data_IF_807226612268
#
_entry.id   IF_807226612268
#
_cell.length_a   1.000
_cell.length_b   1.000
_cell.length_c   1.000
_cell.angle_alpha   90.00
_cell.angle_beta   90.00
_cell.angle_gamma   90.00
#
_symmetry.space_group_name_H-M   'P 1'
#
loop_
_entity.id
_entity.type
_entity.pdbx_description
1 polymer ?
#
# COMPACT_ATOMS: atom_id res chain seq x y z
N UNK A 1 1.61 -4.47 -29.11
CA UNK A 1 1.90 -4.26 -27.81
C UNK A 1 0.28 -4.25 -27.73
N UNK A 2 -0.01 -4.11 -26.26
CA UNK A 2 -1.64 -3.86 -25.65
C UNK A 2 -1.50 -2.22 -25.53
N UNK A 3 -2.48 -1.85 -26.03
CA UNK A 3 -3.24 -0.29 -25.49
C UNK A 3 -4.12 -0.68 -24.47
N UNK A 4 -3.94 0.28 -23.43
CA UNK A 4 -4.35 0.71 -22.14
C UNK A 4 -5.35 1.71 -22.57
N UNK A 5 -6.41 1.89 -22.31
CA UNK A 5 -7.92 2.74 -22.12
C UNK A 5 -8.26 2.89 -20.86
N UNK A 6 -7.96 4.02 -20.62
CA UNK A 6 -7.99 4.59 -18.96
C UNK A 6 -9.43 5.45 -19.06
N UNK A 7 -10.31 5.09 -18.26
CA UNK A 7 -11.83 6.02 -17.94
C UNK A 7 -12.33 6.28 -16.70
N UNK A 8 -12.53 7.43 -16.22
CA UNK A 8 -13.36 7.83 -15.04
C UNK A 8 -14.95 7.13 -14.77
N UNK A 9 -15.38 6.75 -16.24
CA UNK A 9 -16.93 6.46 -15.96
C UNK A 9 -17.02 5.19 -17.25
N UNK A 10 -17.70 4.43 -16.70
CA UNK A 10 -18.06 2.99 -17.24
C UNK A 10 -18.92 3.56 -18.63
N UNK A 11 -19.56 4.40 -18.60
CA UNK A 11 -20.07 4.92 -19.40
C UNK A 11 -19.36 5.24 -21.00
N UNK A 12 -18.24 5.96 -20.72
CA UNK A 12 -17.80 6.27 -21.62
C UNK A 12 -16.97 5.13 -22.09
N UNK A 13 -16.28 4.30 -21.38
CA UNK A 13 -15.76 3.26 -21.39
C UNK A 13 -16.31 2.55 -22.82
N UNK A 14 -17.81 2.10 -22.43
CA UNK A 14 -18.69 1.32 -23.05
C UNK A 14 -18.89 2.15 -24.45
N UNK A 15 -19.10 3.07 -24.64
CA UNK A 15 -19.17 3.75 -25.80
C UNK A 15 -17.39 3.61 -26.55
N UNK A 16 -16.52 3.53 -25.88
CA UNK A 16 -15.69 3.28 -26.80
C UNK A 16 -15.19 1.75 -26.93
N UNK A 17 -15.59 1.12 -26.06
CA UNK A 17 -15.62 -0.33 -26.27
C UNK A 17 -16.30 -0.73 -27.43
N UNK A 18 -17.27 -0.61 -27.87
CA UNK A 18 -18.39 -0.44 -29.81
C UNK A 18 -17.12 0.40 -30.30
N UNK A 19 -16.79 1.35 -30.40
CA UNK A 19 -15.86 1.95 -31.16
C UNK A 19 -14.30 1.28 -31.47
N UNK A 20 -13.94 0.43 -30.59
CA UNK A 20 -12.99 0.04 -30.43
C UNK A 20 -13.20 -1.27 -31.61
N UNK A 21 -14.23 -2.21 -31.23
CA UNK A 21 -14.79 -2.98 -31.86
C UNK A 21 -14.96 -3.49 -33.29
N UNK A 22 -15.37 -2.04 -33.90
CA UNK A 22 -15.75 -1.71 -35.09
C UNK A 22 -14.94 -0.53 -35.88
N UNK A 23 -14.89 0.51 -35.71
CA UNK A 23 -13.80 1.43 -36.37
C UNK A 23 -12.78 1.58 -35.97
N UNK A 24 -12.04 1.48 -35.17
CA UNK A 24 -10.89 1.23 -34.77
C UNK A 24 -10.57 0.23 -35.31
N UNK A 25 -10.81 -1.20 -35.31
CA UNK A 25 -10.17 -2.21 -36.13
C UNK A 25 -10.29 -1.89 -37.21
N UNK A 26 -11.22 -1.87 -37.99
CA UNK A 26 -11.79 -0.84 -39.48
C UNK A 26 -10.96 -0.26 -39.72
N UNK A 27 -10.49 0.73 -39.36
CA UNK A 27 -9.26 2.22 -39.66
C UNK A 27 -7.65 1.72 -39.29
N UNK A 28 -7.62 0.85 -38.23
CA UNK A 28 -6.00 0.61 -38.16
C UNK A 28 -5.95 -0.77 -39.54
N UNK A 29 -7.08 -1.63 -40.09
CA UNK A 29 -7.04 -2.61 -40.99
C UNK A 29 -6.70 -1.90 -42.12
N UNK A 30 -7.31 -0.70 -42.55
CA UNK A 30 -7.24 0.02 -43.97
C UNK A 30 -6.30 0.94 -43.89
N UNK A 31 -5.25 1.46 -43.19
CA UNK A 31 -4.11 2.14 -43.03
C UNK A 31 -3.44 2.28 -44.21
N UNK A 32 -3.00 1.16 -44.79
CA UNK A 32 -2.44 0.61 -45.97
C UNK A 32 -3.35 1.12 -47.31
N UNK A 33 -4.46 0.86 -47.09
CA UNK A 33 -5.51 0.24 -48.37
C UNK A 33 -6.40 1.70 -48.23
N UNK A 34 -5.86 2.74 -47.90
CA UNK A 34 -6.45 4.06 -48.44
C UNK A 34 -5.43 5.53 -49.70
N UNK A 35 -6.23 5.60 -50.46
CA UNK A 35 -5.51 6.76 -50.74
C UNK A 35 -4.36 7.71 -50.82
N UNK A 36 -4.83 8.11 -48.65
CA UNK A 36 -3.87 9.04 -48.22
C UNK A 36 -2.38 8.08 -47.29
N UNK A 37 -1.38 8.43 -48.21
CA UNK A 37 -0.15 8.04 -47.86
C UNK A 37 -0.04 8.24 -46.10
N UNK A 38 0.19 7.93 -45.56
CA UNK A 38 0.42 7.46 -44.24
C UNK A 38 1.53 7.30 -43.57
N UNK A 39 2.77 7.73 -43.74
CA UNK A 39 4.43 7.36 -43.47
C UNK A 39 4.55 6.86 -41.77
N UNK A 40 4.98 5.82 -41.75
CA UNK A 40 5.21 5.28 -40.13
C UNK A 40 4.09 4.53 -40.04
N UNK A 41 3.18 4.63 -40.29
CA UNK A 41 1.78 3.59 -39.98
C UNK A 41 1.46 1.75 -40.70
N UNK A 42 1.85 1.09 -39.85
CA UNK A 42 1.58 -0.53 -40.67
C UNK A 42 0.15 -0.73 -40.02
N UNK A 43 -0.55 -1.58 -41.66
CA UNK A 43 -1.76 -2.38 -41.05
C UNK A 43 -1.97 -2.88 -40.20
N UNK A 44 -2.69 -3.08 -39.18
CA UNK A 44 -2.49 -4.22 -37.68
C UNK A 44 -4.56 -4.41 -37.59
N UNK A 45 -4.65 -5.69 -37.25
CA UNK A 45 -5.69 -6.71 -37.44
C UNK A 45 -5.97 -6.31 -35.96
N UNK A 46 -6.79 -5.39 -34.83
CA UNK A 46 -7.36 -5.55 -33.96
C UNK A 46 -8.13 -6.61 -33.45
N UNK A 47 -7.81 -7.82 -32.68
CA UNK A 47 -9.34 -9.18 -32.51
C UNK A 47 -9.30 -9.03 -31.30
N UNK A 48 -8.52 -8.27 -30.15
CA UNK A 48 -9.03 -8.79 -28.63
C UNK A 48 -9.21 -8.04 -28.17
N UNK A 49 -10.03 -7.08 -27.93
CA UNK A 49 -10.55 -5.80 -27.43
C UNK A 49 -11.37 -6.33 -25.76
N UNK A 50 -10.84 -6.16 -24.89
CA UNK A 50 -11.39 -6.61 -23.21
C UNK A 50 -11.51 -5.09 -22.13
N UNK A 51 -12.20 -5.77 -21.24
CA UNK A 51 -12.13 -4.69 -20.48
C UNK A 51 -11.69 -5.31 -18.95
N UNK A 52 -11.46 -4.38 -17.95
CA UNK A 52 -11.06 -4.37 -16.83
C UNK A 52 -12.15 -3.20 -15.69
N UNK A 53 -12.97 -3.82 -15.67
CA UNK A 53 -13.77 -2.79 -14.93
C UNK A 53 -14.54 -3.42 -14.06
N UNK A 54 -15.11 -2.67 -12.52
CA UNK A 54 -15.84 -3.43 -11.76
C UNK A 54 -17.41 -4.49 -12.38
N UNK A 55 -17.38 -4.37 -13.60
CA UNK A 55 -18.55 -4.92 -14.32
C UNK A 55 -17.91 -6.80 -14.19
N UNK A 56 -16.75 -6.69 -14.52
CA UNK A 56 -16.02 -8.06 -14.71
C UNK A 56 -16.30 -8.83 -13.37
N UNK A 57 -16.80 -10.41 -13.33
CA UNK A 57 -16.59 -10.82 -11.92
C UNK A 57 -15.48 -11.30 -11.04
N UNK A 58 -15.44 -11.32 -10.18
CA UNK A 58 -13.77 -11.27 -9.28
C UNK A 58 -13.93 -12.85 -9.63
N UNK A 59 -14.30 -13.88 -10.42
CA UNK A 59 -13.42 -14.81 -10.77
C UNK A 59 -13.51 -14.80 -11.95
N UNK A 60 -13.12 -14.18 -13.08
CA UNK A 60 -12.48 -13.78 -14.25
C UNK A 60 -11.60 -12.74 -14.29
N UNK A 61 -11.27 -11.80 -13.09
CA UNK A 61 -9.99 -10.94 -13.00
C UNK A 61 -9.03 -11.58 -13.24
N UNK A 62 -8.37 -12.62 -12.57
CA UNK A 62 -7.46 -13.72 -12.37
C UNK A 62 -6.95 -14.06 -13.77
N UNK A 63 -7.82 -14.30 -14.14
CA UNK A 63 -7.27 -15.25 -16.00
C UNK A 63 -7.48 -14.27 -16.97
N UNK A 64 -8.35 -12.72 -16.61
CA UNK A 64 -7.61 -11.21 -17.74
C UNK A 64 -6.25 -11.01 -17.19
N UNK A 65 -5.83 -10.78 -15.82
CA UNK A 65 -4.64 -10.22 -15.49
C UNK A 65 -3.54 -11.88 -16.28
N UNK A 66 -3.61 -13.00 -16.09
CA UNK A 66 -2.88 -14.13 -17.13
C UNK A 66 -2.79 -13.24 -18.31
N UNK A 67 -4.19 -13.11 -18.84
CA UNK A 67 -4.15 -12.92 -20.40
C UNK A 67 -3.62 -11.35 -20.85
N UNK A 68 -3.27 -10.62 -19.89
CA UNK A 68 -2.34 -9.23 -20.22
C UNK A 68 -0.93 -9.59 -19.77
N UNK A 69 -0.49 -10.67 -19.56
CA UNK A 69 1.04 -10.76 -19.37
C UNK A 69 1.58 -11.94 -20.39
N UNK A 70 0.08 -11.95 -21.31
CA UNK A 70 0.48 -13.15 -22.87
C UNK A 70 1.50 -12.16 -23.64
N UNK A 71 2.86 -12.19 -24.01
CA UNK A 71 3.17 -11.31 -24.94
C UNK A 71 2.75 -11.39 -26.51
N UNK A 72 2.81 -10.52 -27.56
CA UNK A 72 2.86 -10.32 -28.44
C UNK A 72 3.70 -11.23 -29.75
N UNK A 73 3.13 -12.24 -30.70
CA UNK A 73 3.94 -13.17 -31.19
C UNK A 73 3.49 -12.75 -32.85
N UNK A 74 4.03 -13.22 -33.44
CA UNK A 74 3.85 -12.85 -35.53
C UNK A 74 3.30 -13.68 -35.42
N UNK A 75 3.05 -15.08 -34.95
CA UNK A 75 2.33 -16.90 -35.39
C UNK A 75 1.69 -17.19 -34.05
N UNK A 76 0.99 -16.96 -34.15
CA UNK A 76 -0.47 -17.98 -32.94
C UNK A 76 -0.55 -19.88 -33.60
N UNK A 77 -0.37 -20.57 -32.86
CA UNK A 77 -0.84 -21.58 -32.86
C UNK A 77 -2.64 -21.81 -32.84
N UNK A 78 -3.39 -22.70 -33.60
CA UNK A 78 -4.44 -23.35 -33.41
C UNK A 78 -5.09 -23.71 -31.82
N UNK A 79 -5.74 -22.21 -30.91
CA UNK A 79 -6.06 -22.90 -29.89
C UNK A 79 -5.47 -21.90 -28.77
N UNK A 80 -4.36 -20.93 -29.23
CA UNK A 80 -3.11 -20.77 -28.16
C UNK A 80 -4.28 -19.13 -28.01
N UNK A 81 -4.15 -18.83 -26.43
CA UNK A 81 -4.52 -17.76 -25.41
C UNK A 81 -3.64 -16.98 -26.60
N UNK A 82 -4.55 -15.68 -27.34
CA UNK A 82 -4.07 -14.73 -27.57
C UNK A 82 -3.64 -13.17 -26.65
N UNK A 83 -2.97 -12.25 -27.15
CA UNK A 83 -2.59 -11.37 -26.01
C UNK A 83 -3.63 -10.38 -26.43
N UNK A 84 -3.83 -9.43 -25.59
CA UNK A 84 -5.00 -8.61 -25.45
C UNK A 84 -4.54 -6.88 -26.43
N UNK A 85 -5.23 -7.05 -27.89
CA UNK A 85 -4.69 -5.80 -28.03
C UNK A 85 -4.99 -4.23 -27.70
N UNK A 86 -6.32 -4.34 -26.98
CA UNK A 86 -6.53 -3.51 -26.21
C UNK A 86 -7.77 -3.93 -24.87
N UNK A 87 -7.14 -2.63 -23.91
CA UNK A 87 -7.67 -3.18 -22.71
C UNK A 87 -8.46 -1.73 -21.94
N UNK A 88 -9.80 -1.96 -22.00
CA UNK A 88 -10.26 -0.66 -21.48
C UNK A 88 -10.40 -0.68 -20.21
N UNK A 89 -9.61 0.04 -19.01
CA UNK A 89 -9.97 -0.05 -17.73
C UNK A 89 -10.88 1.01 -17.11
N UNK A 90 -11.04 1.14 -15.66
CA UNK A 90 -11.00 2.01 -14.65
C UNK A 90 -10.17 2.30 -13.90
N UNK A 91 -10.55 2.21 -12.56
CA UNK A 91 -9.54 2.24 -10.94
C UNK A 91 -9.44 1.03 -11.05
N UNK A 92 -9.92 0.12 -11.64
CA UNK A 92 -9.58 -1.70 -11.18
C UNK A 92 -8.13 -1.81 -11.46
N UNK A 93 -7.67 -1.17 -12.47
CA UNK A 93 -6.21 -1.26 -13.16
C UNK A 93 -5.13 -0.46 -11.72
N UNK A 94 -5.67 0.64 -11.48
CA UNK A 94 -4.84 1.33 -10.52
C UNK A 94 -4.77 0.63 -8.73
N UNK A 95 -5.83 -0.33 -8.51
CA UNK A 95 -5.81 -1.23 -7.47
C UNK A 95 -5.16 -2.54 -7.49
N UNK A 96 -3.84 -2.82 -7.64
CA UNK A 96 -3.01 -4.09 -6.91
C UNK A 96 -3.08 -4.85 -8.04
N UNK A 97 -3.03 -4.27 -9.57
CA UNK A 97 -3.07 -5.46 -10.66
C UNK A 97 -1.39 -5.10 -11.08
N UNK A 98 -0.40 -6.23 -11.01
CA UNK A 98 1.00 -6.19 -11.51
C UNK A 98 0.92 -6.43 -12.78
N UNK A 99 1.21 -5.83 -13.98
CA UNK A 99 1.33 -6.15 -15.04
C UNK A 99 2.50 -5.39 -15.57
N UNK A 100 3.77 -6.15 -15.59
CA UNK A 100 4.70 -5.54 -15.71
C UNK A 100 5.38 -4.87 -17.47
N UNK A 101 4.62 -5.54 -18.42
CA UNK A 101 4.18 -5.16 -19.83
C UNK A 101 3.98 -4.05 -20.23
N UNK A 102 2.70 -3.64 -19.71
CA UNK A 102 2.54 -2.54 -19.75
C UNK A 102 2.85 -1.05 -20.63
N UNK A 103 2.93 -0.79 -21.95
CA UNK A 103 3.66 0.22 -22.48
C UNK A 103 2.91 1.42 -23.46
N UNK A 104 2.12 1.47 -23.36
CA UNK A 104 0.95 2.10 -24.19
C UNK A 104 -0.26 2.60 -23.21
N UNK A 105 -0.69 3.84 -22.92
CA UNK A 105 -2.14 3.83 -22.20
C UNK A 105 -2.23 5.38 -22.57
N UNK A 106 -3.81 5.47 -23.18
CA UNK A 106 -4.30 6.43 -23.13
C UNK A 106 -5.61 7.05 -21.85
N UNK A 107 -5.22 7.60 -20.99
CA UNK A 107 -6.44 8.58 -20.01
C UNK A 107 -7.43 9.26 -20.63
N UNK A 108 -8.53 9.13 -20.49
CA UNK A 108 -9.37 9.76 -21.17
C UNK A 108 -10.35 10.51 -19.83
N UNK A 109 -10.21 11.86 -20.25
CA UNK A 109 -10.00 13.01 -18.90
C UNK A 109 -9.12 13.11 -17.61
N UNK A 110 -9.13 13.93 -16.92
CA UNK A 110 -8.23 14.23 -15.47
C UNK A 110 -9.14 12.93 -14.73
N UNK A 111 -8.81 11.86 -13.91
CA UNK A 111 -8.87 11.12 -13.60
C UNK A 111 -9.50 11.83 -11.80
N UNK A 112 -9.95 11.32 -10.82
CA UNK A 112 -10.85 12.42 -9.98
C UNK A 112 -10.12 12.98 -8.83
N UNK A 113 -9.37 11.74 -8.51
CA UNK A 113 -7.65 11.87 -7.68
C UNK A 113 -6.63 12.06 -7.78
N UNK A 114 -6.12 12.67 -7.67
CA UNK A 114 -4.56 12.78 -8.29
C UNK A 114 -3.83 11.29 -7.51
N UNK A 115 -3.75 10.73 -6.38
CA UNK A 115 -3.26 9.52 -6.41
C UNK A 115 -3.77 8.27 -6.87
N UNK A 116 -5.07 8.49 -7.79
CA UNK A 116 -5.25 7.50 -8.65
C UNK A 116 -4.59 7.47 -9.55
N UNK A 117 -4.57 8.95 -10.52
CA UNK A 117 -4.28 9.10 -11.68
C UNK A 117 -2.40 8.54 -11.56
N UNK A 118 -1.70 8.74 -10.26
CA UNK A 118 -0.30 8.16 -10.25
C UNK A 118 -0.75 6.75 -10.47
N UNK A 119 -1.62 6.02 -9.49
CA UNK A 119 -1.41 4.45 -9.65
C UNK A 119 -1.87 3.90 -10.83
N UNK A 120 -2.68 4.93 -11.47
CA UNK A 120 -2.62 4.55 -12.88
C UNK A 120 -1.87 4.52 -13.90
N UNK A 121 -1.49 5.37 -13.81
CA UNK A 121 -0.06 5.51 -14.77
C UNK A 121 0.92 5.30 -14.60
N UNK A 122 1.53 5.24 -13.32
CA UNK A 122 3.04 4.33 -13.12
C UNK A 122 2.92 2.77 -13.47
N UNK A 123 1.53 2.36 -13.97
CA UNK A 123 0.90 0.82 -14.40
C UNK A 123 2.21 0.81 -15.95
N UNK A 124 2.48 1.98 -16.48
CA UNK A 124 2.45 1.70 -17.93
C UNK A 124 4.47 2.33 -18.02
N UNK A 125 4.88 1.28 -18.54
CA UNK A 125 6.78 1.95 -18.43
C UNK A 125 7.37 1.37 -17.39
N UNK A 126 6.79 0.12 -16.26
CA UNK A 126 7.97 -0.56 -15.54
C UNK A 126 9.18 -0.91 -16.24
N UNK A 127 9.02 -1.88 -16.94
CA UNK A 127 10.16 -2.68 -17.36
C UNK A 127 10.70 -2.43 -19.09
N UNK A 128 9.89 -1.44 -19.67
CA UNK A 128 10.22 -0.76 -20.86
C UNK A 128 10.15 0.33 -20.77
N UNK A 129 10.39 1.45 -21.99
CA UNK A 129 10.11 2.79 -22.07
C UNK A 129 8.51 2.57 -22.19
N UNK A 130 7.54 3.58 -21.55
CA UNK A 130 6.25 3.66 -21.86
C UNK A 130 5.75 4.86 -22.13
N UNK A 131 4.51 5.35 -23.07
CA UNK A 131 3.67 6.16 -23.40
C UNK A 131 3.02 6.42 -22.84
N UNK A 132 2.52 7.43 -22.11
CA UNK A 132 0.94 7.87 -21.36
C UNK A 132 0.53 9.42 -22.15
N UNK A 133 -0.65 8.95 -22.68
CA UNK A 133 -1.09 10.02 -23.34
C UNK A 133 -2.09 10.29 -22.66
N UNK A 134 -2.44 11.52 -21.79
CA UNK A 134 -3.35 12.43 -21.52
C UNK A 134 -4.56 13.16 -22.35
N UNK A 135 -5.95 12.93 -22.70
CA UNK A 135 -6.49 13.23 -23.52
C UNK A 135 -7.59 14.34 -22.73
N UNK A 136 -7.27 15.24 -22.28
CA UNK A 136 -8.46 16.22 -21.46
C UNK A 136 -9.73 16.96 -22.66
N UNK A 137 -10.83 16.91 -22.05
CA UNK A 137 -12.12 17.10 -22.82
C UNK A 137 -12.36 19.01 -22.87
N UNK A 138 -12.10 19.57 -23.50
CA UNK A 138 -12.46 20.84 -23.38
C UNK A 138 -13.69 21.49 -22.63
N UNK A 139 -14.67 20.49 -23.11
CA UNK A 139 -16.07 21.00 -22.41
C UNK A 139 -16.43 20.77 -20.79
N UNK A 140 -15.19 20.30 -20.50
CA UNK A 140 -15.30 19.97 -19.03
C UNK A 140 -14.39 20.89 -18.13
N UNK A 141 -14.32 21.92 -18.07
CA UNK A 141 -14.27 22.72 -16.96
C UNK A 141 -12.68 22.48 -16.21
N UNK A 142 -13.22 21.62 -15.21
CA UNK A 142 -11.71 20.48 -14.74
C UNK A 142 -10.99 19.76 -15.45
N UNK A 143 -10.90 19.32 -16.64
CA UNK A 143 -9.88 18.86 -17.59
C UNK A 143 -9.63 19.89 -18.44
N UNK A 144 -10.03 21.43 -18.64
CA UNK A 144 -9.45 22.30 -18.88
C UNK A 144 -8.60 23.14 -18.33
N UNK A 145 -9.01 22.95 -16.81
CA UNK A 145 -7.85 23.61 -15.82
C UNK A 145 -6.98 22.55 -15.55
N UNK A 146 -6.86 21.57 -15.61
CA UNK A 146 -5.30 20.53 -15.72
C UNK A 146 -5.14 20.46 -17.14
N UNK A 147 -5.20 20.84 -18.13
CA UNK A 147 -4.71 21.65 -19.45
C UNK A 147 -3.68 22.44 -19.52
N UNK A 148 -4.51 23.76 -18.76
CA UNK A 148 -4.04 24.60 -18.46
C UNK A 148 -2.66 24.98 -17.78
N UNK A 149 -2.86 23.96 -16.79
CA UNK A 149 -1.49 23.81 -15.49
C UNK A 149 -0.79 22.28 -15.98
N UNK A 150 -0.90 21.51 -17.27
CA UNK A 150 -0.64 20.28 -17.02
C UNK A 150 1.19 20.14 -16.97
N UNK A 151 2.03 20.82 -17.41
CA UNK A 151 3.01 20.80 -16.59
C UNK A 151 3.92 21.16 -15.65
N UNK A 152 3.09 22.49 -14.81
CA UNK A 152 3.32 22.41 -13.31
C UNK A 152 2.76 21.64 -12.45
N UNK A 153 1.46 20.79 -13.03
CA UNK A 153 1.27 19.72 -12.22
C UNK A 153 1.70 18.56 -12.17
N UNK A 154 2.35 18.08 -13.46
CA UNK A 154 3.31 17.34 -13.32
C UNK A 154 4.76 17.50 -12.60
N UNK A 155 4.96 18.47 -12.59
CA UNK A 155 6.33 18.68 -12.05
C UNK A 155 6.04 18.41 -10.25
N UNK A 156 4.93 18.73 -9.69
CA UNK A 156 4.61 19.05 -8.29
C UNK A 156 3.40 18.24 -8.00
N UNK A 157 2.75 16.76 -8.63
CA UNK A 157 1.54 16.24 -8.79
C UNK A 157 1.81 15.50 -7.01
N UNK A 158 3.10 14.78 -6.41
CA UNK A 158 3.38 14.63 -5.35
C UNK A 158 2.25 15.55 -4.13
N UNK A 159 2.36 16.49 -4.55
CA UNK A 159 1.59 17.86 -3.36
C UNK A 159 0.00 17.84 -3.35
N UNK A 160 -0.32 17.13 -4.34
CA UNK A 160 -1.71 17.09 -5.07
C UNK A 160 -2.40 15.92 -4.50
N UNK A 161 -2.15 15.29 -4.05
CA UNK A 161 -2.05 13.86 -3.96
C UNK A 161 -3.10 14.36 -2.58
N UNK A 162 -4.25 13.75 -2.28
CA UNK A 162 -5.49 14.11 -1.36
C UNK A 162 -4.77 13.56 -0.47
N UNK A 163 -5.09 14.35 1.38
CA UNK A 163 -4.66 13.04 1.82
C UNK A 163 -5.91 12.78 2.72
N UNK A 164 -5.72 11.35 2.20
CA UNK A 164 -6.81 10.52 2.97
C UNK A 164 -7.15 11.04 3.96
N UNK A 165 -9.17 11.14 4.45
CA UNK A 165 -9.32 11.58 5.60
C UNK A 165 -9.47 10.21 6.53
N UNK A 166 -7.98 10.43 7.59
CA UNK A 166 -7.69 9.53 8.68
C UNK A 166 -7.77 10.64 9.67
N UNK A 167 -9.29 9.90 10.53
CA UNK A 167 -9.41 10.80 11.66
C UNK A 167 -8.39 10.44 13.31
N UNK A 168 -7.38 11.02 13.18
CA UNK A 168 -6.04 10.83 14.10
C UNK A 168 -7.13 10.59 15.33
N UNK A 169 -6.21 9.43 16.30
CA UNK A 169 -6.83 9.04 17.75
C UNK A 169 -8.29 8.36 17.70
N UNK A 170 -8.67 8.17 16.55
CA UNK A 170 -9.82 7.38 16.51
C UNK A 170 -9.82 5.85 17.86
N UNK A 171 -11.07 5.53 18.51
CA UNK A 171 -11.19 4.88 19.08
C UNK A 171 -10.46 3.23 18.70
N UNK A 172 -11.31 3.03 17.45
CA UNK A 172 -10.54 1.59 17.23
C UNK A 172 -9.14 1.70 16.46
N UNK A 173 -8.81 3.13 16.04
CA UNK A 173 -6.97 2.94 15.48
C UNK A 173 -5.98 2.95 17.00
N UNK A 174 -6.60 3.45 18.36
CA UNK A 174 -6.39 3.01 19.48
C UNK A 174 -6.12 1.47 19.83
N UNK A 175 -7.34 1.46 19.97
CA UNK A 175 -8.11 -0.08 20.31
C UNK A 175 -6.50 -1.40 19.73
N UNK A 176 -6.03 -1.16 18.52
CA UNK A 176 -4.96 -1.66 17.74
C UNK A 176 -4.05 -1.39 17.78
N UNK A 177 -3.12 0.01 17.94
CA UNK A 177 -1.59 0.20 17.62
C UNK A 177 -1.39 1.21 19.48
N UNK A 178 -2.30 0.99 20.23
CA UNK A 178 -1.77 1.87 21.48
C UNK A 178 -0.94 1.20 22.32
N UNK A 179 -0.94 -0.34 22.25
CA UNK A 179 -0.22 -1.10 23.25
C UNK A 179 1.15 -1.38 22.75
N UNK A 180 1.21 -1.92 21.33
CA UNK A 180 2.56 -1.52 20.55
C UNK A 180 3.42 -0.37 20.64
N UNK A 181 2.58 0.73 20.44
CA UNK A 181 3.54 2.29 20.92
C UNK A 181 4.02 2.38 22.09
N UNK A 182 2.89 2.28 23.38
CA UNK A 182 3.29 2.36 24.42
C UNK A 182 4.70 1.42 25.18
N UNK A 183 4.33 0.06 24.52
CA UNK A 183 5.35 -0.75 24.81
C UNK A 183 6.92 -0.25 23.88
N UNK A 184 6.48 -0.06 22.60
CA UNK A 184 7.96 0.43 22.36
C UNK A 184 8.54 1.16 22.95
N UNK A 185 7.91 2.54 23.21
CA UNK A 185 8.28 3.92 23.64
C UNK A 185 8.72 3.42 25.32
N UNK A 186 8.37 2.46 26.00
CA UNK A 186 8.73 2.01 27.42
C UNK A 186 10.14 1.41 27.18
N UNK A 187 10.16 0.16 25.85
CA UNK A 187 11.44 -0.44 25.34
C UNK A 187 12.80 0.74 25.01
N UNK A 188 12.62 1.29 24.81
CA UNK A 188 13.09 2.34 23.72
C UNK A 188 13.67 3.32 24.95
N UNK A 189 13.04 3.86 26.16
CA UNK A 189 13.35 4.91 26.53
C UNK A 189 13.89 4.79 28.09
N UNK A 190 13.84 2.85 28.50
CA UNK A 190 14.03 2.44 29.66
C UNK A 190 15.12 1.34 29.22
N UNK A 191 16.29 1.04 29.47
CA UNK A 191 17.40 -0.13 29.34
C UNK A 191 16.49 -1.58 29.97
N UNK A 192 15.97 -1.25 31.24
CA UNK A 192 15.57 -2.28 31.97
C UNK A 192 14.37 -3.13 31.47
N UNK A 193 13.85 -2.08 30.93
CA UNK A 193 12.27 -2.79 30.35
C UNK A 193 12.87 -2.95 28.50
N UNK A 194 14.16 -3.36 28.10
CA UNK A 194 14.58 -3.31 26.71
C UNK A 194 14.17 -5.11 26.38
N UNK A 195 14.97 -5.87 27.45
CA UNK A 195 15.42 -7.19 27.53
C UNK A 195 13.62 -7.84 27.30
N UNK A 196 13.52 -9.30 27.33
CA UNK A 196 12.28 -9.81 26.81
C UNK A 196 11.75 -10.05 28.54
N UNK A 197 12.54 -10.03 29.02
CA UNK A 197 11.75 -10.66 30.52
C UNK A 197 11.87 -9.07 31.19
N UNK A 198 12.70 -8.38 30.59
CA UNK A 198 11.82 -6.95 31.30
C UNK A 198 11.05 -6.31 31.45
N UNK A 199 10.10 -7.13 30.52
CA UNK A 199 8.32 -7.17 31.15
C UNK A 199 8.03 -7.03 32.50
N UNK A 200 8.12 -8.33 33.06
CA UNK A 200 8.39 -8.06 34.68
C UNK A 200 8.82 -6.79 35.24
N UNK A 201 9.80 -6.07 34.71
CA UNK A 201 10.21 -5.15 35.99
C UNK A 201 9.04 -4.35 36.23
N UNK A 202 7.89 -3.86 35.37
CA UNK A 202 7.04 -2.94 35.54
C UNK A 202 6.08 -3.81 36.49
N UNK A 203 6.13 -3.73 37.55
CA UNK A 203 5.45 -4.19 38.85
C UNK A 203 4.85 -3.42 39.53
N UNK A 204 4.46 -2.15 39.28
CA UNK A 204 3.86 -0.95 39.67
C UNK A 204 2.94 -0.15 38.60
N UNK A 205 1.84 0.54 39.03
CA UNK A 205 1.23 1.59 37.85
C UNK A 205 1.62 2.95 38.22
N UNK A 206 2.41 3.44 39.70
CA UNK A 206 3.13 4.79 39.76
C UNK A 206 4.53 5.00 39.62
N UNK A 207 5.06 4.15 39.13
CA UNK A 207 6.39 3.99 38.40
C UNK A 207 6.40 5.10 37.40
N UNK A 208 8.05 5.68 37.94
CA UNK A 208 7.75 7.09 36.61
C UNK A 208 8.01 6.82 34.87
N UNK A 209 8.13 5.55 35.07
CA UNK A 209 8.63 5.45 33.32
C UNK A 209 7.04 5.22 33.03
N UNK A 210 6.19 4.45 33.56
CA UNK A 210 4.79 4.72 33.10
C UNK A 210 4.06 5.96 33.23
N UNK A 211 4.17 7.04 34.38
CA UNK A 211 3.56 8.31 33.85
C UNK A 211 4.33 9.12 32.36
N UNK A 212 5.49 8.89 32.68
CA UNK A 212 6.45 9.08 31.17
C UNK A 212 5.44 8.95 29.96
N UNK A 213 5.36 7.39 29.70
CA UNK A 213 4.66 7.29 28.68
C UNK A 213 3.23 7.32 28.78
N UNK A 214 2.22 7.77 29.76
CA UNK A 214 1.29 8.54 30.03
C UNK A 214 1.22 9.83 29.36
N UNK A 215 2.15 10.41 29.89
CA UNK A 215 2.28 12.06 29.08
C UNK A 215 2.50 11.99 28.15
N UNK A 216 3.77 11.18 27.32
CA UNK A 216 4.06 11.66 26.22
C UNK A 216 2.82 11.01 24.72
N UNK A 217 2.14 9.95 25.42
CA UNK A 217 0.84 9.67 24.62
C UNK A 217 -0.10 10.76 24.45
N UNK A 218 -0.79 11.32 25.69
CA UNK A 218 -1.99 12.10 26.05
C UNK A 218 -1.28 13.11 25.54
N UNK A 219 -0.21 13.73 25.64
CA UNK A 219 -0.09 15.19 25.04
C UNK A 219 0.31 15.53 23.62
N UNK A 220 0.50 13.69 22.65
CA UNK A 220 0.21 14.02 21.00
C UNK A 220 -1.27 13.92 21.37
N UNK A 221 -1.75 12.95 21.72
CA UNK A 221 -3.07 13.02 21.34
C UNK A 221 -3.52 14.97 21.29
N UNK A 222 -3.59 15.59 22.46
CA UNK A 222 -3.80 16.77 22.61
C UNK A 222 -3.37 17.92 21.56
N UNK A 223 -2.42 17.76 21.21
CA UNK A 223 -1.64 18.57 20.19
C UNK A 223 -1.54 17.91 18.54
N UNK A 224 -2.97 16.38 18.53
CA UNK A 224 -3.09 16.83 17.10
C UNK A 224 -4.59 16.61 16.74
N UNK A 225 -5.40 16.44 18.08
CA UNK A 225 -6.55 16.63 18.11
C UNK A 225 -7.37 17.16 18.93
N UNK A 226 -7.52 17.21 20.33
CA UNK A 226 -8.19 17.67 21.21
C UNK A 226 -8.32 17.32 22.51
N UNK A 227 -9.09 18.19 23.55
CA UNK A 227 -8.97 17.30 24.88
C UNK A 227 -9.32 16.09 25.20
N UNK A 228 -11.26 15.89 24.16
CA UNK A 228 -11.41 14.25 24.29
C UNK A 228 -10.94 13.46 24.34
N UNK A 229 -9.53 13.41 22.92
CA UNK A 229 -8.59 12.66 22.40
C UNK A 229 -7.71 12.50 23.56
N UNK A 230 -6.93 13.23 24.59
CA UNK A 230 -6.29 13.62 25.04
C UNK A 230 -6.81 12.41 26.08
N UNK A 231 -7.85 12.89 27.00
CA UNK A 231 -8.43 12.31 28.16
C UNK A 231 -8.75 10.53 28.56
N UNK A 232 -9.08 10.32 26.21
CA UNK A 232 -9.49 8.76 26.31
C UNK A 232 -7.91 8.19 25.43
N UNK A 233 -6.61 9.09 25.46
CA UNK A 233 -5.64 8.27 25.21
C UNK A 233 -4.79 8.00 26.83
N UNK A 234 -5.00 8.80 27.59
CA UNK A 234 -4.56 8.90 29.04
C UNK A 234 -5.49 7.93 30.10
N UNK A 235 -6.53 7.57 29.75
CA UNK A 235 -7.16 6.67 30.34
C UNK A 235 -7.30 4.97 30.28
N UNK A 236 -6.97 5.22 28.38
CA UNK A 236 -6.68 3.80 27.72
C UNK A 236 -5.16 3.43 28.00
N UNK A 237 -3.85 4.34 28.46
CA UNK A 237 -3.25 3.84 28.46
C UNK A 237 -2.75 3.53 29.88
N UNK A 238 -3.48 4.34 30.80
CA UNK A 238 -3.21 3.44 32.28
C UNK A 238 -4.29 2.63 32.16
N UNK A 239 -5.08 2.06 31.90
CA UNK A 239 -5.87 0.57 32.25
C UNK A 239 -4.84 -0.36 31.09
N UNK A 240 -4.10 -0.37 30.22
CA UNK A 240 -3.55 -1.45 29.97
C UNK A 240 -2.24 -1.04 30.93
N UNK A 241 -1.70 -0.10 31.19
CA UNK A 241 -0.50 -0.25 32.37
C UNK A 241 -0.78 -1.04 33.23
N UNK A 242 -2.14 -1.08 33.76
CA UNK A 242 -2.59 -1.92 35.23
C UNK A 242 -2.88 -3.10 34.57
N UNK A 243 -3.31 -3.50 33.63
CA UNK A 243 -3.26 -4.74 33.20
C UNK A 243 -2.02 -5.19 33.33
N UNK A 244 -1.31 -4.68 32.25
CA UNK A 244 0.58 -5.31 32.90
C UNK A 244 0.90 -5.23 33.92
N UNK A 245 0.98 -4.57 34.43
CA UNK A 245 0.96 -4.77 35.99
C UNK A 245 0.30 -6.13 36.83
N UNK A 246 -0.67 -5.92 36.66
CA UNK A 246 -1.65 -7.13 37.14
C UNK A 246 -0.75 -8.28 36.37
N UNK A 247 -0.44 -8.38 35.42
CA UNK A 247 0.04 -9.74 34.71
C UNK A 247 1.39 -9.97 34.96
N UNK A 248 2.06 -9.01 35.38
CA UNK A 248 3.70 -8.94 35.80
C UNK A 248 3.37 -9.89 37.65
N UNK A 249 2.52 -9.49 38.35
CA UNK A 249 2.95 -9.36 39.95
C UNK A 249 1.98 -10.89 40.30
N UNK A 250 1.79 -11.82 39.01
CA UNK A 250 1.30 -12.77 39.16
C UNK A 250 1.97 -14.29 39.28
N UNK A 251 1.90 -14.55 40.73
CA UNK A 251 2.73 -15.45 41.34
C UNK A 251 2.65 -16.68 40.10
N UNK A 252 3.44 -17.46 40.28
CA UNK A 252 4.26 -18.91 39.88
C UNK A 252 4.24 -18.78 38.49
N UNK A 253 4.87 -17.53 37.56
CA UNK A 253 5.44 -16.98 35.76
C UNK A 253 5.82 -16.42 35.95
N UNK A 254 6.94 -16.15 35.13
CA UNK A 254 8.12 -15.17 34.37
C UNK A 254 7.23 -14.57 33.62
N UNK A 255 7.22 -13.09 33.25
CA UNK A 255 6.17 -12.16 31.91
C UNK A 255 7.14 -11.74 31.37
N UNK A 256 7.40 -12.04 30.33
CA UNK A 256 8.18 -11.84 28.53
C UNK A 256 6.98 -11.14 28.11
N UNK A 257 7.62 -9.79 27.14
CA UNK A 257 7.41 -9.63 25.94
C UNK A 257 6.46 -10.89 24.95
N UNK A 258 7.49 -12.15 24.70
CA UNK A 258 7.09 -12.98 23.91
C UNK A 258 7.41 -14.02 24.69
N UNK A 259 6.52 -15.18 24.15
CA UNK A 259 7.37 -16.82 24.83
C UNK A 259 7.71 -17.50 23.61
N UNK A 260 8.94 -18.21 24.00
CA UNK A 260 9.14 -18.73 22.65
C UNK A 260 9.23 -20.34 23.13
N UNK A 261 9.24 -20.98 21.92
CA UNK A 261 8.80 -23.01 22.05
C UNK A 261 9.59 -23.38 22.94
N UNK A 262 9.52 -24.05 24.27
CA UNK A 262 10.05 -24.61 24.96
C UNK A 262 10.54 -24.16 26.38
N UNK A 263 9.70 -22.22 26.66
CA UNK A 263 9.54 -21.56 27.95
C UNK A 263 8.86 -21.72 28.59
N UNK A 264 7.95 -22.72 29.06
CA UNK A 264 7.26 -23.12 29.66
C UNK A 264 6.42 -22.28 31.13
N UNK A 265 7.74 -21.65 31.49
CA UNK A 265 7.60 -20.75 32.83
C UNK A 265 7.53 -18.95 32.38
N UNK A 266 7.62 -18.92 31.71
CA UNK A 266 7.37 -17.32 30.76
C UNK A 266 5.97 -17.50 30.00
N UNK A 267 5.19 -16.96 30.40
CA UNK A 267 3.67 -16.08 30.01
C UNK A 267 4.25 -14.58 28.62
N UNK A 268 3.42 -14.69 27.95
CA UNK A 268 3.79 -13.56 26.68
C UNK A 268 2.64 -12.64 27.29
N UNK A 269 3.13 -11.30 27.55
CA UNK A 269 2.30 -9.90 27.47
C UNK A 269 1.55 -9.77 26.07
N UNK A 270 2.27 -9.94 24.97
CA UNK A 270 2.29 -9.66 23.99
C UNK A 270 1.47 -10.67 22.99
N UNK A 271 0.73 -10.70 22.30
CA UNK A 271 -0.63 -11.24 21.38
C UNK A 271 0.14 -11.25 19.99
N UNK A 272 0.15 -12.56 19.35
CA UNK A 272 0.52 -12.45 17.83
C UNK A 272 -0.74 -12.45 16.77
N UNK A 273 -1.30 -11.61 16.26
CA UNK A 273 -2.44 -11.51 15.49
C UNK A 273 -2.80 -13.01 14.72
N UNK A 274 -4.11 -13.81 14.74
CA UNK A 274 -4.50 -14.40 13.72
C UNK A 274 -5.32 -15.93 14.89
N UNK A 275 -4.16 -16.31 15.88
CA UNK A 275 -4.69 -17.45 16.70
C UNK A 275 -5.62 -17.13 17.67
N UNK A 276 -6.43 -15.91 18.02
CA UNK A 276 -7.19 -15.79 19.18
C UNK A 276 -8.28 -14.11 18.65
N UNK A 277 -9.11 -14.25 18.86
CA UNK A 277 -10.07 -12.95 19.04
C UNK A 277 -9.46 -11.42 19.35
N UNK A 278 -9.17 -10.60 18.42
CA UNK A 278 -8.40 -9.62 18.80
C UNK A 278 -8.93 -8.64 19.91
N UNK A 279 -7.59 -9.06 20.77
CA UNK A 279 -7.63 -8.20 22.59
C UNK A 279 -6.67 -7.04 22.67
N UNK A 280 -6.46 -6.41 23.58
CA UNK A 280 -5.97 -5.44 24.06
C UNK A 280 -4.61 -5.45 23.75
N UNK A 281 -4.00 -6.59 24.07
CA UNK A 281 -2.20 -6.73 23.89
C UNK A 281 -1.99 -7.84 22.37
N UNK A 282 -2.94 -7.57 21.74
CA UNK A 282 -3.20 -8.02 20.34
C UNK A 282 -2.16 -6.66 19.79
N UNK A 283 -0.93 -7.46 19.24
CA UNK A 283 -0.14 -6.24 18.47
C UNK A 283 -0.05 -6.74 16.57
N UNK A 284 -0.15 -5.49 16.03
CA UNK A 284 0.56 -5.90 14.64
C UNK A 284 1.63 -6.20 14.65
N UNK A 285 2.64 -7.21 13.73
CA UNK A 285 4.13 -7.44 13.60
C UNK A 285 4.81 -6.03 12.83
N UNK A 286 3.52 -5.86 12.26
CA UNK A 286 4.51 -4.49 11.37
C UNK A 286 3.51 -3.29 11.39
N UNK A 287 3.32 -2.09 11.53
CA UNK A 287 2.80 -0.52 11.11
C UNK A 287 3.73 -0.79 9.98
N UNK A 288 2.72 -1.06 8.70
CA UNK A 288 3.23 -0.82 7.72
C UNK A 288 3.66 0.33 7.06
N UNK A 289 4.96 0.35 7.02
CA UNK A 289 5.83 1.83 6.80
C UNK A 289 5.94 1.87 5.25
N UNK A 290 5.36 3.30 4.49
CA UNK A 290 5.34 3.17 3.07
C UNK A 290 7.06 4.17 2.65
N UNK A 291 7.54 4.15 3.96
CA UNK A 291 9.23 4.88 3.68
C UNK A 291 9.88 3.51 3.04
N UNK A 292 10.94 3.87 2.27
CA UNK A 292 11.93 3.28 1.89
C UNK A 292 12.84 2.95 3.18
N UNK A 293 12.93 1.88 3.28
CA UNK A 293 13.79 1.27 4.46
C UNK A 293 14.98 1.96 4.18
N UNK A 294 15.59 2.81 5.27
CA UNK A 294 16.77 3.23 5.25
C UNK A 294 17.61 2.39 6.07
N UNK A 295 19.00 2.40 4.72
CA UNK A 295 20.40 1.32 5.08
C UNK A 295 20.80 2.42 5.93
N UNK A 296 20.74 1.91 7.16
CA UNK A 296 21.81 2.58 8.31
C UNK A 296 22.99 1.77 8.53
N UNK A 297 24.09 2.24 8.18
CA UNK A 297 25.35 1.80 8.14
C UNK A 297 25.79 2.62 9.44
N UNK A 298 26.40 1.94 10.54
CA UNK A 298 26.89 2.16 11.26
C UNK A 298 28.23 1.71 11.26
N UNK A 299 28.88 3.01 11.13
CA UNK A 299 30.58 2.76 11.05
C UNK A 299 31.45 2.40 12.81
N UNK A 300 31.55 1.49 13.12
CA UNK A 300 32.02 0.71 14.00
C UNK A 300 33.42 1.11 14.34
N UNK A 301 33.60 1.66 13.22
CA UNK A 301 35.76 2.28 13.81
C UNK A 301 35.71 3.44 14.45
N UNK A 302 34.15 4.48 14.44
CA UNK A 302 33.95 5.60 14.81
C UNK A 302 33.48 5.66 16.12
N UNK A 303 33.39 4.47 16.39
CA UNK A 303 32.71 3.75 18.04
C UNK A 303 33.71 3.84 19.02
N UNK A 304 33.90 4.92 19.93
CA UNK A 304 34.89 4.63 21.22
C UNK A 304 35.21 2.99 22.12
N UNK A 305 34.09 2.56 22.22
CA UNK A 305 33.44 0.90 22.67
C UNK A 305 32.15 0.50 21.57
N UNK A 306 31.94 -0.48 21.34
CA UNK A 306 31.41 -1.30 20.46
C UNK A 306 30.33 -1.21 21.57
N UNK A 307 29.01 -1.30 20.77
CA UNK A 307 27.85 -1.58 21.60
C UNK A 307 27.94 -3.10 22.24
N UNK A 308 27.35 -3.33 23.20
CA UNK A 308 27.17 -4.98 23.65
C UNK A 308 26.18 -5.72 23.10
N UNK A 309 25.54 -5.07 22.58
CA UNK A 309 24.18 -5.90 22.16
C UNK A 309 24.65 -6.51 20.55
N UNK A 310 25.00 -7.49 19.83
CA UNK A 310 24.76 -7.95 18.65
C UNK A 310 23.60 -7.94 17.79
N UNK A 311 23.56 -7.85 16.71
CA UNK A 311 22.56 -7.52 15.80
C UNK A 311 22.39 -9.04 16.03
N UNK A 312 20.73 -9.73 16.06
CA UNK A 312 20.42 -10.99 15.83
C UNK A 312 20.70 -11.43 14.42
N UNK A 313 21.30 -12.44 14.34
CA UNK A 313 22.09 -12.87 12.79
C UNK A 313 20.17 -13.45 12.37
N UNK A 314 20.15 -12.81 11.07
CA UNK A 314 18.90 -13.03 10.65
C UNK A 314 18.68 -15.08 10.25
N UNK A 315 17.73 -15.32 10.64
CA UNK A 315 17.41 -16.80 10.60
C UNK A 315 17.32 -16.81 9.11
N UNK A 316 17.77 -17.95 8.20
CA UNK A 316 17.55 -17.83 6.93
C UNK A 316 16.45 -18.10 6.10
N UNK A 317 15.57 -19.19 6.98
CA UNK A 317 14.49 -19.60 7.11
C UNK A 317 13.15 -18.87 7.22
N UNK A 318 12.68 -17.67 7.72
CA UNK A 318 11.38 -16.75 8.15
C UNK A 318 11.09 -15.74 7.56
N UNK A 319 11.89 -15.58 6.32
CA UNK A 319 11.71 -14.77 4.69
C UNK A 319 10.15 -15.86 3.94
N UNK A 320 9.29 -15.86 4.47
CA UNK A 320 8.00 -15.86 3.65
C UNK A 320 7.86 -14.77 2.94
N UNK A 321 7.88 -14.37 2.06
CA UNK A 321 8.36 -12.82 1.65
C UNK A 321 9.11 -12.09 0.97
N UNK A 322 9.80 -13.20 -0.75
CA UNK A 322 9.90 -12.20 -1.71
C UNK A 322 8.53 -11.54 -2.11
N UNK A 323 8.25 -10.20 -1.53
CA UNK A 323 7.87 -8.58 -2.48
C UNK A 323 8.06 -7.97 -2.59
#
# INVERSE_FOLDING_TARGET
MTLVGYFNSLRELGGMRRLAEDDVQTRCYRVQMSEVSRPGLSQRSIRNVDELTSRVSNKEIPRKLDQLEVKFKAAWAKGETRAIDIVLATNMLSVGVDVNRLGLMVVNGQPKNTAEYIQATSRVGRVFPGLVCTVLTWSRPRDLSHYETFEHYHATFYKHVEAQSVTPFAPRALDRGLTGTMVSLLRLLYEDLNPNLGAQTLDRSGRPEASTVRTVVSDRAWKVKDKVARSRADTMVADRIDRWVKEAIKAGRRLGYETERGQGDVAALLKKPGATAWDEFTVPFSMREVEPGVRLVMDVARLSDPPQWRARARDAESDGGEA
#
